data_IF_407184550973
#
_entry.id   IF_407184550973
#
_cell.length_a   1.000
_cell.length_b   1.000
_cell.length_c   1.000
_cell.angle_alpha   90.00
_cell.angle_beta   90.00
_cell.angle_gamma   90.00
#
_symmetry.space_group_name_H-M   'P 1'
#
loop_
_entity.id
_entity.type
_entity.pdbx_description
1 polymer ?
#
# COMPACT_ATOMS: atom_id res chain seq x y z
N UNK A 1 -11.97 18.91 -37.76
CA UNK A 1 -10.59 18.73 -37.54
C UNK A 1 -10.31 19.84 -37.77
N UNK A 2 -10.18 20.69 -36.11
CA UNK A 2 -9.35 21.93 -36.03
C UNK A 2 -8.93 21.95 -34.34
N UNK A 3 -8.13 21.73 -34.01
CA UNK A 3 -6.86 21.60 -32.91
C UNK A 3 -7.07 22.92 -32.55
N UNK A 4 -7.52 23.43 -31.75
CA UNK A 4 -6.93 24.15 -30.33
C UNK A 4 -7.09 24.08 -29.14
N UNK A 5 -6.09 23.28 -28.01
CA UNK A 5 -6.25 22.90 -26.87
C UNK A 5 -7.41 21.90 -26.21
N UNK A 6 -7.12 20.73 -26.90
CA UNK A 6 -8.25 19.18 -26.52
C UNK A 6 -8.05 19.18 -25.11
N UNK A 7 -8.52 19.71 -24.30
CA UNK A 7 -8.79 18.87 -22.74
C UNK A 7 -9.81 18.12 -22.89
N UNK A 8 -9.31 16.31 -23.38
CA UNK A 8 -10.18 15.95 -22.29
C UNK A 8 -10.13 15.84 -20.91
N UNK A 9 -11.47 16.29 -20.78
CA UNK A 9 -11.81 16.01 -18.98
C UNK A 9 -11.73 14.77 -18.43
N UNK A 10 -10.66 14.48 -17.89
CA UNK A 10 -10.12 12.82 -17.75
C UNK A 10 -10.96 12.66 -16.64
N UNK A 11 -11.76 11.92 -16.63
CA UNK A 11 -12.01 10.89 -15.31
C UNK A 11 -11.54 10.29 -14.55
N UNK A 12 -11.22 10.11 -13.40
CA UNK A 12 -10.52 8.97 -12.84
C UNK A 12 -10.34 7.67 -13.37
N UNK A 13 -9.28 7.07 -14.17
CA UNK A 13 -9.26 6.02 -14.49
C UNK A 13 -7.28 6.05 -14.16
N UNK A 14 -6.98 5.44 -12.88
CA UNK A 14 -6.21 4.26 -12.57
C UNK A 14 -6.28 2.77 -12.39
N UNK A 15 -6.73 2.07 -12.75
CA UNK A 15 -7.32 0.89 -12.16
C UNK A 15 -7.20 0.78 -10.55
N UNK A 16 -7.65 1.11 -10.06
CA UNK A 16 -8.05 0.97 -8.32
C UNK A 16 -7.22 -0.60 -7.96
N UNK A 17 -6.24 -0.28 -6.60
CA UNK A 17 -5.40 -1.78 -6.47
C UNK A 17 -6.78 -2.33 -5.16
N UNK A 18 -6.56 -3.52 -5.19
CA UNK A 18 -7.18 -4.35 -4.31
C UNK A 18 -5.97 -4.58 -2.97
N UNK A 19 -6.69 -3.83 -1.80
CA UNK A 19 -4.91 -4.14 -1.10
C UNK A 19 -5.99 -4.87 0.76
N UNK A 20 -4.54 -5.37 1.60
CA UNK A 20 -5.19 -5.59 2.72
C UNK A 20 -5.20 -4.32 3.60
N UNK A 21 -6.20 -3.77 4.61
CA UNK A 21 -6.45 -2.94 5.14
C UNK A 21 -6.73 -3.66 6.96
N UNK A 22 -6.32 -2.88 7.77
CA UNK A 22 -5.98 -2.99 9.50
C UNK A 22 -5.22 -2.30 9.82
N UNK A 23 -5.81 -1.85 11.03
CA UNK A 23 -5.02 -0.96 12.13
C UNK A 23 -4.96 -1.43 13.63
N UNK A 24 -3.52 -0.44 13.95
CA UNK A 24 -3.03 -1.06 15.31
C UNK A 24 -3.90 -0.80 16.59
N UNK A 25 -5.22 -0.31 16.81
CA UNK A 25 -6.29 -0.36 17.37
C UNK A 25 -7.50 -0.40 16.67
N UNK A 26 -8.54 -0.54 17.85
CA UNK A 26 -9.77 -0.33 16.80
C UNK A 26 -10.42 1.05 16.99
N UNK A 27 -10.85 1.59 15.64
CA UNK A 27 -11.50 2.89 15.41
C UNK A 27 -12.24 3.07 16.76
N UNK A 28 -12.45 4.32 16.96
CA UNK A 28 -13.34 4.77 17.91
C UNK A 28 -14.74 4.73 17.75
N UNK A 29 -15.77 3.74 18.03
CA UNK A 29 -17.09 3.72 17.56
C UNK A 29 -17.31 2.78 16.65
N UNK A 30 -16.05 1.91 16.30
CA UNK A 30 -16.50 0.88 15.40
C UNK A 30 -17.26 -0.33 16.88
N UNK A 31 -18.28 -0.63 16.05
CA UNK A 31 -18.59 -2.27 16.34
C UNK A 31 -17.98 -3.30 16.45
N UNK A 32 -17.92 -3.99 17.68
CA UNK A 32 -16.87 -4.80 18.08
C UNK A 32 -16.25 -6.10 16.96
N UNK A 33 -17.59 -6.71 16.21
CA UNK A 33 -17.69 -7.63 15.10
C UNK A 33 -17.02 -7.28 14.14
N UNK A 34 -16.82 -5.35 13.90
CA UNK A 34 -15.64 -5.38 12.96
C UNK A 34 -14.52 -4.57 12.93
N UNK A 35 -13.97 -4.77 13.84
CA UNK A 35 -12.56 -4.18 14.03
C UNK A 35 -11.47 -4.91 13.76
N UNK A 36 -11.23 -4.42 12.53
CA UNK A 36 -10.01 -4.99 11.81
C UNK A 36 -8.54 -4.44 11.89
N UNK A 37 -8.42 -5.07 13.51
CA UNK A 37 -6.82 -4.38 13.48
C UNK A 37 -6.17 -5.75 13.32
N UNK A 38 -5.24 -5.61 13.11
CA UNK A 38 -3.48 -5.69 12.73
C UNK A 38 -2.75 -7.00 13.55
N UNK A 39 -3.29 -6.66 14.95
CA UNK A 39 -3.09 -8.13 15.70
C UNK A 39 -3.76 -8.93 15.35
N UNK A 40 -4.97 -9.28 14.89
CA UNK A 40 -6.01 -10.56 14.12
C UNK A 40 -5.83 -10.55 13.05
N UNK A 41 -4.76 -9.83 12.01
CA UNK A 41 -4.26 -10.05 10.66
C UNK A 41 -4.36 -11.51 10.20
N UNK A 42 -5.42 -12.67 9.79
CA UNK A 42 -5.08 -13.50 8.74
C UNK A 42 -5.64 -13.77 7.45
N UNK A 43 -5.11 -12.58 7.03
CA UNK A 43 -5.17 -12.69 5.32
C UNK A 43 -6.71 -12.81 4.56
N UNK A 44 -7.33 -13.16 5.40
CA UNK A 44 -9.18 -13.31 5.14
C UNK A 44 -9.28 -12.15 4.09
N UNK A 45 -10.63 -12.44 3.47
CA UNK A 45 -11.58 -11.36 2.98
C UNK A 45 -11.77 -9.87 4.03
N UNK A 46 -12.24 -10.75 4.65
CA UNK A 46 -12.45 -9.69 6.11
C UNK A 46 -11.90 -8.52 6.57
N UNK A 47 -10.55 -8.71 5.55
CA UNK A 47 -9.18 -7.33 5.81
C UNK A 47 -8.73 -6.71 4.53
N UNK A 48 -9.40 -7.30 3.00
CA UNK A 48 -9.86 -6.95 1.26
C UNK A 48 -10.34 -5.44 1.66
N UNK A 49 -9.82 -4.73 0.93
CA UNK A 49 -10.68 -3.05 0.56
C UNK A 49 -10.04 -2.71 -0.77
N UNK A 50 -11.10 -2.46 -1.69
CA UNK A 50 -10.86 -1.97 -2.73
C UNK A 50 -10.33 -0.19 -3.06
N UNK A 51 -9.13 0.00 -3.32
CA UNK A 51 -8.66 1.42 -3.04
C UNK A 51 -8.70 2.18 -4.15
N UNK A 52 -10.11 2.62 -4.71
CA UNK A 52 -10.74 3.43 -5.98
C UNK A 52 -9.62 4.56 -6.30
N UNK A 53 -8.74 5.07 -5.38
CA UNK A 53 -7.83 6.24 -5.01
C UNK A 53 -6.66 6.83 -5.16
N UNK A 54 -6.09 4.82 -5.27
CA UNK A 54 -4.89 4.28 -5.15
C UNK A 54 -4.32 3.81 -6.37
N UNK A 55 -3.26 3.10 -6.23
CA UNK A 55 -2.53 2.28 -7.41
C UNK A 55 -1.69 1.96 -6.55
N UNK A 56 -1.47 1.68 -5.59
CA UNK A 56 -0.33 1.06 -4.33
C UNK A 56 -0.77 0.95 -3.09
N UNK A 57 -0.49 -0.20 -2.51
CA UNK A 57 -1.04 -0.93 -1.38
C UNK A 57 0.35 -0.26 -0.44
N UNK A 58 -0.13 0.05 0.89
CA UNK A 58 1.25 0.80 2.15
C UNK A 58 1.25 -0.63 2.86
N UNK A 59 2.21 -0.81 3.92
CA UNK A 59 2.12 -1.32 4.98
C UNK A 59 3.33 -0.45 5.44
N UNK A 60 2.99 -0.09 6.82
CA UNK A 60 3.52 0.55 7.82
C UNK A 60 3.84 -0.34 9.19
N UNK A 61 5.31 -0.23 9.32
CA UNK A 61 5.67 -1.00 10.72
C UNK A 61 6.36 -0.14 11.67
N UNK A 62 5.58 -0.14 13.16
CA UNK A 62 6.46 0.29 14.18
C UNK A 62 6.97 -0.41 14.65
N UNK A 63 8.59 0.29 15.32
CA UNK A 63 8.97 -0.43 16.17
C UNK A 63 8.83 0.11 17.68
N UNK A 64 9.32 -0.87 18.74
CA UNK A 64 9.15 -0.13 19.98
C UNK A 64 10.31 -0.79 20.61
N UNK A 65 11.15 -0.20 21.43
CA UNK A 65 12.17 -0.53 22.49
C UNK A 65 11.73 -0.79 23.32
N UNK A 66 12.28 -2.21 23.93
CA UNK A 66 11.72 -2.44 25.49
C UNK A 66 12.49 -1.67 26.68
N UNK A 67 12.68 -1.83 27.35
CA UNK A 67 13.31 -1.21 28.46
C UNK A 67 14.57 -1.94 28.79
N UNK A 68 15.10 -3.32 28.19
CA UNK A 68 16.39 -3.75 28.49
C UNK A 68 16.91 -3.78 27.01
N UNK A 69 16.65 -2.50 25.81
CA UNK A 69 17.14 -1.95 25.01
C UNK A 69 16.91 -2.65 23.31
N UNK A 70 16.37 -3.62 23.65
CA UNK A 70 15.66 -4.45 22.47
C UNK A 70 14.43 -3.74 21.77
N UNK A 71 14.80 -4.09 20.49
CA UNK A 71 13.95 -3.31 19.61
C UNK A 71 12.94 -4.62 18.69
N UNK A 72 11.74 -4.59 19.72
CA UNK A 72 10.36 -5.34 19.08
C UNK A 72 9.69 -4.98 18.12
N UNK A 73 9.71 -5.47 16.94
CA UNK A 73 8.38 -4.71 16.49
C UNK A 73 7.09 -5.28 16.42
N UNK A 74 6.28 -3.74 16.90
CA UNK A 74 5.10 -4.39 17.80
C UNK A 74 3.75 -3.81 17.34
N UNK A 75 4.01 -3.00 16.00
CA UNK A 75 2.47 -2.58 15.51
C UNK A 75 2.68 -2.59 14.26
N UNK A 76 2.13 -3.44 13.52
CA UNK A 76 1.56 -3.44 11.99
C UNK A 76 0.22 -2.35 11.51
N UNK A 77 0.12 -1.58 10.77
CA UNK A 77 -0.28 -1.03 10.11
C UNK A 77 -0.68 -1.73 8.04
N UNK A 78 -1.68 -1.80 7.75
CA UNK A 78 -2.47 -1.74 6.59
C UNK A 78 -3.17 -1.31 5.58
N UNK A 79 -3.04 -0.68 4.56
CA UNK A 79 -3.82 0.15 3.90
C UNK A 79 -3.45 -0.14 2.41
N UNK A 80 -4.55 1.57 1.68
CA UNK A 80 -4.28 1.89 0.67
C UNK A 80 -2.76 3.10 0.99
N UNK A 81 -2.42 3.16 -0.11
CA UNK A 81 -1.27 4.70 0.23
C UNK A 81 -2.33 5.75 -0.96
N UNK A 82 -1.85 6.99 0.31
CA UNK A 82 -2.17 8.20 0.22
C UNK A 82 -2.39 8.85 -1.24
N UNK A 83 -2.37 8.60 -2.50
CA UNK A 83 -1.92 9.42 -3.28
C UNK A 83 -3.20 10.39 -4.07
N UNK A 84 -4.41 10.33 -3.25
CA UNK A 84 -5.36 11.41 -3.62
C UNK A 84 -4.84 12.82 -3.68
N UNK A 85 -4.52 13.58 -4.25
CA UNK A 85 -4.85 15.26 -4.17
C UNK A 85 -6.18 15.63 -4.38
N UNK A 86 -6.89 16.59 -3.71
CA UNK A 86 -7.60 17.16 -4.11
C UNK A 86 -7.50 19.01 -3.83
N UNK A 87 -8.09 19.66 -5.36
CA UNK A 87 -7.24 20.58 -5.66
C UNK A 87 -8.95 21.17 -6.05
N UNK A 88 -8.95 22.75 -6.06
CA UNK A 88 -9.47 23.70 -6.55
C UNK A 88 -9.46 24.10 -7.89
N UNK A 89 -10.23 24.58 -9.32
CA UNK A 89 -9.51 25.10 -10.09
C UNK A 89 -10.86 25.94 -10.49
N UNK A 90 -10.73 27.29 -11.33
CA UNK A 90 -11.95 28.27 -11.28
C UNK A 90 -12.35 28.02 -12.96
N UNK A 91 -13.12 27.78 -13.29
CA UNK A 91 -13.96 27.32 -14.77
C UNK A 91 -14.03 29.15 -15.04
N UNK A 92 -13.23 29.93 -15.83
CA UNK A 92 -13.66 31.08 -16.38
C UNK A 92 -14.86 31.25 -17.25
N UNK A 93 -15.30 30.17 -17.76
CA UNK A 93 -16.70 30.13 -18.37
C UNK A 93 -17.55 30.24 -17.69
N UNK A 94 -17.59 28.93 -16.69
CA UNK A 94 -18.95 28.85 -15.92
C UNK A 94 -18.67 29.52 -14.42
N UNK A 95 -17.72 30.29 -14.40
CA UNK A 95 -17.39 31.44 -13.23
C UNK A 95 -17.74 30.94 -11.85
N UNK A 96 -17.12 29.65 -11.98
CA UNK A 96 -17.45 28.77 -10.61
C UNK A 96 -16.30 28.00 -10.36
N UNK A 97 -15.69 28.09 -9.20
CA UNK A 97 -14.82 27.15 -8.62
C UNK A 97 -14.96 25.06 -8.60
N UNK A 98 -14.28 24.73 -9.20
CA UNK A 98 -14.61 23.52 -9.25
C UNK A 98 -13.42 22.57 -8.96
N UNK A 99 -13.97 21.52 -7.94
CA UNK A 99 -13.22 20.69 -7.12
C UNK A 99 -12.72 19.64 -7.95
N UNK A 100 -11.83 19.35 -7.83
CA UNK A 100 -10.70 17.91 -8.82
C UNK A 100 -10.11 16.88 -8.04
N UNK A 101 -10.27 16.20 -8.00
CA UNK A 101 -9.26 14.89 -7.80
C UNK A 101 -8.23 14.29 -8.84
N UNK A 102 -7.71 14.04 -8.13
CA UNK A 102 -5.61 13.93 -8.76
C UNK A 102 -5.04 12.40 -8.62
N UNK A 103 -5.21 11.24 -8.98
CA UNK A 103 -4.22 10.46 -8.06
C UNK A 103 -2.80 10.74 -8.57
N UNK A 104 -2.09 11.07 -7.58
CA UNK A 104 -0.51 11.48 -8.04
C UNK A 104 0.33 9.91 -7.58
N UNK A 105 0.99 9.22 -8.88
CA UNK A 105 1.24 8.06 -8.51
C UNK A 105 2.86 8.09 -7.93
N UNK A 106 3.61 9.57 -8.44
CA UNK A 106 4.86 10.16 -7.86
C UNK A 106 5.34 10.08 -6.47
N UNK A 107 3.96 10.27 -5.54
CA UNK A 107 3.85 10.65 -4.15
C UNK A 107 4.99 9.66 -3.53
N UNK A 108 4.77 8.22 -3.67
CA UNK A 108 5.35 6.92 -3.17
C UNK A 108 6.31 6.09 -4.50
N UNK A 109 7.20 5.77 -4.39
CA UNK A 109 7.80 4.57 -5.09
C UNK A 109 7.88 3.23 -4.19
N UNK A 110 7.51 1.77 -4.98
CA UNK A 110 7.68 0.58 -4.67
C UNK A 110 8.98 1.10 -3.81
N UNK A 111 8.65 -0.61 -2.54
CA UNK A 111 9.68 -0.76 -2.03
C UNK A 111 9.68 0.03 -0.40
N UNK A 112 10.84 -0.26 0.41
CA UNK A 112 10.20 -0.10 1.90
C UNK A 112 11.46 0.83 1.88
N UNK A 113 11.14 2.05 3.00
CA UNK A 113 11.58 3.05 3.58
C UNK A 113 11.35 3.05 4.60
N UNK A 114 12.66 3.93 5.78
CA UNK A 114 12.53 4.62 7.30
C UNK A 114 11.91 5.84 6.86
N UNK A 115 10.84 6.00 7.45
CA UNK A 115 9.80 7.54 7.62
C UNK A 115 11.05 8.31 8.46
N UNK A 116 10.31 9.32 8.40
CA UNK A 116 11.12 10.38 9.61
C UNK A 116 10.89 10.02 11.09
N UNK A 117 12.15 10.50 11.62
CA UNK A 117 12.35 10.12 12.77
C UNK A 117 11.63 11.16 13.81
N UNK A 118 10.01 11.10 14.62
CA UNK A 118 9.59 12.21 15.14
C UNK A 118 9.44 11.90 16.39
N UNK A 119 10.25 11.52 17.08
CA UNK A 119 10.88 10.91 18.44
C UNK A 119 10.08 9.93 19.01
N UNK A 120 9.72 8.82 18.24
CA UNK A 120 8.66 7.65 18.56
C UNK A 120 10.01 6.85 19.72
N UNK A 121 9.72 6.65 20.63
CA UNK A 121 10.25 5.77 21.49
C UNK A 121 10.93 4.92 21.22
N UNK A 122 10.44 3.93 20.07
CA UNK A 122 11.10 2.98 19.44
C UNK A 122 11.74 3.05 17.78
N UNK A 123 12.22 4.54 17.50
CA UNK A 123 12.24 5.06 16.31
C UNK A 123 11.48 5.50 15.26
N UNK A 124 12.29 5.44 13.80
CA UNK A 124 10.93 6.06 12.81
C UNK A 124 10.13 4.93 12.64
N UNK A 125 9.17 4.67 11.81
CA UNK A 125 8.62 3.56 11.24
C UNK A 125 8.98 3.14 10.19
N UNK A 126 8.80 1.87 9.11
CA UNK A 126 9.33 1.82 8.05
C UNK A 126 8.00 1.43 7.60
N UNK A 127 7.66 2.26 6.38
CA UNK A 127 6.65 2.36 5.55
C UNK A 127 7.33 1.51 4.12
N UNK A 128 6.41 0.82 3.53
CA UNK A 128 6.29 -0.45 2.12
C UNK A 128 5.30 0.27 1.71
N UNK A 129 5.79 0.15 0.66
CA UNK A 129 4.51 0.05 -1.23
C UNK A 129 5.17 -0.58 -2.02
N UNK A 130 3.80 -1.54 -2.57
CA UNK A 130 3.79 -2.25 -3.75
C UNK A 130 2.64 -2.26 -4.58
N UNK A 131 2.63 -2.71 -5.76
CA UNK A 131 1.82 -2.57 -6.84
C UNK A 131 0.89 -3.72 -7.74
N UNK A 132 1.14 -4.37 -6.55
CA UNK A 132 0.18 -5.62 -7.54
C UNK A 132 -1.01 -5.99 -6.18
N UNK A 133 -2.04 -6.75 -7.06
CA UNK A 133 -2.93 -6.71 -5.80
C UNK A 133 -2.70 -7.64 -4.36
N UNK A 134 -3.23 -6.94 -2.93
CA UNK A 134 -3.26 -7.94 -2.24
C UNK A 134 -1.92 -8.28 -1.51
N UNK A 135 -0.49 -7.30 -2.21
CA UNK A 135 0.42 -7.25 -1.82
C UNK A 135 1.38 -7.22 -0.77
N UNK A 136 0.70 -6.49 -0.04
CA UNK A 136 0.89 -6.13 1.47
C UNK A 136 0.16 -7.01 2.63
N UNK A 137 0.51 -8.27 1.94
CA UNK A 137 0.09 -9.14 3.33
C UNK A 137 1.04 -9.38 4.13
N UNK A 138 2.54 -9.15 3.10
CA UNK A 138 3.35 -9.78 3.88
C UNK A 138 3.58 -9.29 5.42
N UNK A 139 4.41 -10.25 6.42
CA UNK A 139 5.38 -9.48 7.47
C UNK A 139 6.52 -8.68 7.50
N UNK A 140 7.27 -9.30 6.36
CA UNK A 140 8.70 -8.69 5.75
C UNK A 140 8.61 -8.88 4.35
N UNK A 141 8.79 -7.54 4.00
CA UNK A 141 8.13 -7.66 2.27
C UNK A 141 9.63 -8.34 1.78
N UNK A 142 11.09 -7.99 1.98
CA UNK A 142 12.20 -8.46 1.41
C UNK A 142 12.08 -10.23 1.52
N UNK A 143 11.38 -10.86 1.98
CA UNK A 143 11.40 -12.67 1.92
C UNK A 143 10.81 -13.13 0.70
N UNK A 144 10.05 -12.20 0.14
CA UNK A 144 8.95 -12.90 -1.27
C UNK A 144 10.21 -13.28 -2.04
N UNK A 145 10.57 -12.22 -2.70
CA UNK A 145 11.89 -12.52 -3.18
C UNK A 145 12.61 -13.73 -3.47
N UNK A 146 13.43 -13.56 -2.41
CA UNK A 146 14.36 -15.04 -2.23
C UNK A 146 13.38 -16.47 -2.91
N UNK A 147 12.01 -16.79 -2.01
CA UNK A 147 11.26 -17.74 -2.43
C UNK A 147 10.77 -18.47 -3.74
N UNK A 148 10.62 -17.00 -4.49
CA UNK A 148 10.36 -17.41 -5.77
C UNK A 148 11.28 -17.36 -6.86
N UNK A 149 12.65 -17.05 -6.55
CA UNK A 149 14.15 -17.47 -7.30
C UNK A 149 14.27 -18.75 -7.01
N UNK A 150 14.01 -18.93 -5.84
CA UNK A 150 14.11 -20.44 -5.59
C UNK A 150 13.81 -21.98 -6.02
N UNK A 151 12.15 -21.36 -5.95
CA UNK A 151 11.17 -22.49 -6.67
C UNK A 151 11.62 -22.22 -8.21
N UNK A 152 11.73 -21.36 -8.57
CA UNK A 152 11.90 -21.19 -10.47
C UNK A 152 13.05 -22.08 -10.80
N UNK A 153 14.44 -21.81 -9.37
CA UNK A 153 15.28 -22.29 -10.38
C UNK A 153 15.09 -24.06 -9.89
N UNK A 154 14.39 -24.73 -8.93
CA UNK A 154 14.57 -25.80 -8.92
C UNK A 154 13.34 -26.87 -10.19
N UNK A 155 12.54 -25.73 -10.13
CA UNK A 155 11.75 -26.01 -11.54
C UNK A 155 12.39 -26.41 -12.96
N UNK A 156 13.20 -25.62 -13.00
CA UNK A 156 14.72 -25.84 -14.42
C UNK A 156 15.18 -26.49 -14.50
N UNK A 157 15.82 -26.85 -13.20
CA UNK A 157 16.69 -28.19 -13.04
C UNK A 157 15.88 -29.44 -13.37
N UNK A 158 14.62 -29.87 -12.75
CA UNK A 158 13.83 -30.40 -12.66
C UNK A 158 13.40 -31.21 -14.04
N UNK A 159 13.48 -29.84 -14.86
CA UNK A 159 13.17 -30.35 -16.26
C UNK A 159 14.09 -30.29 -17.04
N UNK A 160 14.94 -29.68 -16.79
CA UNK A 160 16.55 -30.20 -17.55
C UNK A 160 16.76 -31.88 -17.07
N UNK A 161 17.00 -32.39 -15.74
CA UNK A 161 16.92 -34.17 -15.30
C UNK A 161 16.09 -34.61 -16.39
N UNK A 162 14.87 -34.24 -16.55
CA UNK A 162 13.99 -35.09 -17.33
C UNK A 162 14.15 -34.94 -18.89
N UNK A 163 15.07 -34.08 -19.07
CA UNK A 163 15.52 -33.74 -20.69
C UNK A 163 16.46 -34.90 -21.16
N UNK A 164 17.15 -34.96 -19.72
CA UNK A 164 18.36 -35.71 -20.34
C UNK A 164 18.45 -37.39 -19.98
N UNK A 165 17.48 -37.69 -19.49
CA UNK A 165 17.09 -39.00 -19.05
C UNK A 165 16.25 -39.59 -20.06
#
# INVERSE_FOLDING_TARGET
MIEIYGVRIGEISSEGISCFTCTVAPVAGAIQETSQICSQFDGSSNYQTYCSKSTLCMKRTIHHRLGNGSIVRTSVERGCALQLDVFHSYDFAERAWHRQDKIVQSVYQEGCFVGEDRGSPGGPPEYCYCQYPLCNRTETLNGQNYMIYITCYLLTISSLIFAVS
#
